data_IF_574249206039
#
_entry.id   IF_574249206039
#
_cell.length_a   1.000
_cell.length_b   1.000
_cell.length_c   1.000
_cell.angle_alpha   90.00
_cell.angle_beta   90.00
_cell.angle_gamma   90.00
#
_symmetry.space_group_name_H-M   'P 1'
#
loop_
_entity.id
_entity.type
_entity.pdbx_description
1 polymer ?
#
# COMPACT_ATOMS: atom_id res chain seq x y z
N UNK A 1 21.98 -18.07 -12.85
CA UNK A 1 22.82 -16.48 -12.46
C UNK A 1 23.18 -16.22 -13.50
N UNK A 2 22.89 -14.68 -14.27
CA UNK A 2 23.86 -14.00 -14.98
C UNK A 2 24.81 -13.58 -14.44
N UNK A 3 26.39 -13.76 -15.24
CA UNK A 3 27.23 -13.09 -14.40
C UNK A 3 27.15 -11.75 -15.04
N UNK A 4 27.41 -10.89 -13.94
CA UNK A 4 27.36 -9.40 -14.07
C UNK A 4 29.26 -8.61 -13.80
N UNK A 5 29.44 -8.03 -14.94
CA UNK A 5 30.82 -7.53 -14.35
C UNK A 5 30.83 -5.91 -13.92
N UNK A 6 31.77 -5.62 -13.31
CA UNK A 6 31.64 -4.24 -12.49
C UNK A 6 31.40 -3.57 -13.83
N UNK A 7 31.10 -2.55 -13.93
CA UNK A 7 31.03 -1.47 -15.05
C UNK A 7 31.67 -0.15 -14.53
N UNK A 8 31.40 0.50 -13.57
CA UNK A 8 32.06 1.62 -12.01
C UNK A 8 31.76 1.29 -11.42
N UNK A 9 32.81 1.42 -10.59
CA UNK A 9 32.79 1.77 -8.96
C UNK A 9 33.12 3.06 -8.45
N UNK A 10 32.46 3.45 -7.14
CA UNK A 10 32.61 5.56 -6.74
C UNK A 10 32.41 4.64 -5.46
N UNK A 11 33.15 6.35 -4.62
CA UNK A 11 33.18 6.26 -3.16
C UNK A 11 32.42 7.51 -2.99
N UNK A 12 31.95 7.76 -2.41
CA UNK A 12 31.04 8.79 -1.12
C UNK A 12 31.43 8.91 0.19
N UNK A 13 32.29 9.66 0.86
CA UNK A 13 31.81 10.31 2.25
C UNK A 13 31.13 11.13 2.60
N UNK A 14 30.28 10.84 3.54
CA UNK A 14 29.26 11.87 4.29
C UNK A 14 30.19 12.37 5.24
N UNK A 15 29.30 13.46 5.45
CA UNK A 15 30.03 14.83 6.60
C UNK A 15 29.81 14.01 8.24
N UNK A 16 28.08 13.60 8.16
CA UNK A 16 27.47 13.01 9.21
C UNK A 16 27.16 11.49 8.72
N UNK A 17 27.28 11.07 9.96
CA UNK A 17 26.96 9.33 9.84
C UNK A 17 24.90 9.40 9.70
N UNK A 18 24.36 9.25 8.96
CA UNK A 18 22.70 9.46 8.73
C UNK A 18 21.88 8.76 10.08
N UNK A 19 21.29 9.11 10.73
CA UNK A 19 20.44 8.31 11.25
C UNK A 19 19.79 7.33 10.52
N UNK A 20 19.78 6.00 11.10
CA UNK A 20 19.12 4.69 10.33
C UNK A 20 18.31 4.77 11.04
N UNK A 21 16.84 5.28 10.10
CA UNK A 21 15.61 4.71 10.05
C UNK A 21 15.23 3.47 10.42
N UNK A 22 13.71 3.03 10.87
CA UNK A 22 13.68 2.00 10.53
C UNK A 22 13.09 1.74 8.72
N UNK A 23 14.16 0.17 8.42
CA UNK A 23 14.22 -0.23 6.81
C UNK A 23 13.21 -0.08 6.21
N UNK A 24 12.11 -0.54 6.36
CA UNK A 24 10.82 -0.49 5.88
C UNK A 24 10.29 1.02 5.39
N UNK A 25 10.22 1.68 6.70
CA UNK A 25 10.04 3.00 6.35
C UNK A 25 10.82 3.90 5.38
N UNK A 26 12.47 3.53 5.20
CA UNK A 26 13.23 3.87 4.62
C UNK A 26 12.58 3.56 2.88
N UNK A 27 12.05 2.34 3.19
CA UNK A 27 12.07 1.76 1.58
C UNK A 27 10.89 2.23 0.80
N UNK A 28 9.75 2.88 2.20
CA UNK A 28 8.41 3.19 1.79
C UNK A 28 8.98 4.67 1.42
N UNK A 29 9.31 5.15 1.50
CA UNK A 29 10.05 6.66 1.54
C UNK A 29 10.66 6.38 0.13
N UNK A 30 11.73 5.60 -0.16
CA UNK A 30 12.18 5.42 -1.83
C UNK A 30 10.79 5.09 -2.83
N UNK A 31 10.14 4.34 -2.18
CA UNK A 31 9.40 4.18 -3.20
C UNK A 31 8.45 5.35 -3.69
N UNK A 32 7.93 5.93 -2.39
CA UNK A 32 7.43 7.27 -2.53
C UNK A 32 7.39 8.69 -3.01
N UNK A 33 8.89 8.42 -2.97
CA UNK A 33 9.69 9.54 -3.50
C UNK A 33 9.67 9.27 -4.96
N UNK A 34 9.80 8.32 -5.56
CA UNK A 34 9.80 7.57 -7.19
C UNK A 34 8.68 7.76 -7.87
N UNK A 35 7.73 7.63 -6.68
CA UNK A 35 6.34 7.63 -7.31
C UNK A 35 6.18 9.05 -7.14
N UNK A 36 6.45 9.90 -6.95
CA UNK A 36 5.86 11.15 -7.10
C UNK A 36 6.96 12.25 -8.27
N UNK A 37 7.46 11.79 -7.82
CA UNK A 37 9.14 12.55 -8.84
C UNK A 37 8.07 12.13 -10.49
N UNK A 38 7.88 11.10 -10.65
CA UNK A 38 7.16 10.35 -11.88
C UNK A 38 6.16 10.61 -12.09
N UNK A 39 5.23 11.32 -11.04
CA UNK A 39 3.37 10.78 -11.21
C UNK A 39 3.07 9.50 -11.49
N UNK A 40 3.80 8.33 -11.00
CA UNK A 40 3.39 7.22 -11.50
C UNK A 40 3.59 5.96 -10.53
N UNK A 41 2.50 5.32 -9.62
CA UNK A 41 2.69 4.11 -9.04
C UNK A 41 3.37 3.05 -9.68
N UNK A 42 3.94 2.23 -8.58
CA UNK A 42 4.86 1.30 -9.28
C UNK A 42 3.96 -0.05 -9.76
N UNK A 43 4.34 -0.25 -11.04
CA UNK A 43 3.82 -1.83 -11.03
C UNK A 43 4.61 -3.06 -10.08
N UNK A 44 3.63 -3.38 -9.51
CA UNK A 44 4.39 -4.78 -8.87
C UNK A 44 3.96 -6.22 -8.87
N UNK A 45 5.10 -6.55 -9.05
CA UNK A 45 5.73 -8.04 -9.17
C UNK A 45 6.09 -8.75 -8.00
N UNK A 46 5.62 -10.15 -7.96
CA UNK A 46 6.29 -11.20 -7.17
C UNK A 46 6.64 -12.55 -7.53
N UNK A 47 7.46 -12.96 -6.55
CA UNK A 47 8.40 -14.05 -6.43
C UNK A 47 8.42 -15.10 -5.20
N UNK A 48 7.41 -16.23 -5.14
CA UNK A 48 6.52 -16.21 -4.07
C UNK A 48 7.95 -17.49 -3.52
N UNK A 49 8.98 -18.03 -4.51
CA UNK A 49 9.29 -19.14 -4.04
C UNK A 49 11.10 -18.58 -3.47
N UNK A 50 11.34 -17.30 -3.65
CA UNK A 50 12.27 -16.33 -3.61
C UNK A 50 12.01 -15.73 -2.53
N UNK A 51 10.96 -15.11 -1.97
CA UNK A 51 10.43 -14.02 -1.70
C UNK A 51 10.85 -12.84 -2.20
N UNK A 52 10.99 -12.41 -3.30
CA UNK A 52 11.29 -11.32 -3.73
C UNK A 52 10.13 -10.25 -4.61
N UNK A 53 10.27 -9.29 -4.51
CA UNK A 53 9.08 -8.25 -4.62
C UNK A 53 10.16 -7.51 -5.56
N UNK A 54 9.56 -7.27 -7.18
CA UNK A 54 9.77 -6.13 -8.05
C UNK A 54 9.17 -5.37 -7.93
N UNK A 55 9.26 -3.50 -7.84
CA UNK A 55 8.63 -2.32 -8.38
C UNK A 55 9.25 -2.04 -9.58
N UNK A 56 8.24 -2.19 -10.36
CA UNK A 56 8.46 -1.43 -11.93
C UNK A 56 7.89 -0.09 -11.74
N UNK A 57 8.84 1.07 -12.29
CA UNK A 57 8.89 2.62 -13.23
C UNK A 57 9.04 2.06 -14.22
N UNK A 58 7.96 1.67 -15.11
CA UNK A 58 8.18 1.94 -16.50
C UNK A 58 8.87 3.13 -17.38
N UNK A 59 9.04 2.91 -18.47
CA UNK A 59 9.30 3.90 -19.25
C UNK A 59 10.04 5.21 -18.82
N UNK A 60 10.61 5.36 -17.94
CA UNK A 60 11.37 6.68 -17.10
C UNK A 60 13.07 6.18 -17.54
N UNK A 61 13.91 7.52 -17.60
CA UNK A 61 15.26 7.36 -18.29
C UNK A 61 15.66 8.25 -16.89
N UNK A 62 16.78 7.43 -16.13
CA UNK A 62 17.38 8.08 -15.17
C UNK A 62 18.91 7.98 -15.64
N UNK A 63 19.32 9.30 -15.07
CA UNK A 63 20.86 9.64 -15.12
C UNK A 63 21.52 9.16 -13.90
N UNK A 64 22.44 8.30 -13.88
CA UNK A 64 22.83 7.24 -13.02
C UNK A 64 23.59 7.78 -11.68
N UNK A 65 24.21 9.23 -11.85
CA UNK A 65 25.04 9.75 -10.89
C UNK A 65 23.56 10.22 -10.50
N UNK A 66 23.25 11.14 -11.31
CA UNK A 66 21.88 11.76 -10.25
C UNK A 66 21.19 11.22 -9.19
N UNK A 67 20.95 9.47 -10.00
CA UNK A 67 20.31 8.82 -9.12
C UNK A 67 20.92 8.66 -8.06
N UNK A 68 22.37 7.99 -7.82
CA UNK A 68 22.81 8.08 -6.63
C UNK A 68 23.21 9.37 -5.69
N UNK A 69 23.14 10.50 -6.25
CA UNK A 69 23.68 12.06 -5.73
C UNK A 69 21.89 11.76 -4.57
N UNK A 70 20.88 11.98 -5.33
CA UNK A 70 19.78 11.59 -4.44
C UNK A 70 19.26 10.50 -3.80
N UNK A 71 18.78 9.32 -4.09
CA UNK A 71 18.36 7.88 -3.65
C UNK A 71 19.75 7.32 -3.41
N UNK A 72 21.23 7.77 -3.37
CA UNK A 72 22.30 6.42 -3.22
C UNK A 72 22.25 6.31 -1.46
N UNK A 73 22.51 7.74 -0.62
CA UNK A 73 22.09 7.03 0.76
C UNK A 73 21.23 6.52 1.24
N UNK A 74 19.78 6.95 1.15
CA UNK A 74 18.35 5.87 1.30
C UNK A 74 18.66 4.40 0.79
N UNK A 75 19.13 4.09 -0.37
CA UNK A 75 19.21 2.61 -0.91
C UNK A 75 20.56 2.16 -0.51
N UNK A 76 21.67 2.88 0.20
CA UNK A 76 22.99 2.08 1.09
C UNK A 76 22.03 1.91 2.08
N UNK A 77 21.05 2.41 2.88
CA UNK A 77 20.79 2.22 4.31
C UNK A 77 19.43 1.22 4.63
N UNK A 78 19.00 1.51 3.59
CA UNK A 78 17.57 0.20 3.09
C UNK A 78 18.65 -1.26 3.28
N UNK A 79 19.84 -1.34 2.46
CA UNK A 79 20.63 -2.74 1.93
C UNK A 79 21.51 -3.28 2.93
N UNK A 80 21.69 -2.62 3.98
CA UNK A 80 21.98 -2.78 5.40
C UNK A 80 21.14 -4.20 6.06
N UNK A 81 20.14 -4.03 5.95
CA UNK A 81 19.30 -4.65 6.54
C UNK A 81 18.38 -5.73 5.61
N UNK A 82 17.88 -5.07 4.73
CA UNK A 82 16.69 -5.31 3.53
C UNK A 82 17.61 -5.61 1.93
N UNK A 83 18.01 -6.66 1.64
CA UNK A 83 18.29 -6.75 0.31
C UNK A 83 17.81 -6.21 -0.46
N UNK A 84 18.25 -5.00 -1.14
CA UNK A 84 17.50 -3.69 -2.28
C UNK A 84 18.88 -3.78 -3.42
N UNK A 85 18.24 -4.23 -4.67
CA UNK A 85 18.84 -3.68 -5.80
C UNK A 85 17.87 -3.02 -6.91
N UNK A 86 18.72 -2.36 -7.80
CA UNK A 86 17.98 -1.26 -8.62
C UNK A 86 18.05 -1.51 -10.31
N UNK A 87 17.69 -1.85 -10.63
CA UNK A 87 17.79 -2.74 -12.47
C UNK A 87 17.29 -1.53 -13.72
N UNK A 88 17.21 -2.03 -14.39
CA UNK A 88 16.86 -1.57 -15.77
C UNK A 88 17.75 -1.87 -16.73
N UNK A 89 17.09 -0.85 -18.60
CA UNK A 89 18.09 -1.01 -19.34
C UNK A 89 18.79 -0.52 -19.91
N UNK A 90 20.36 -0.43 -19.48
CA UNK A 90 21.39 -0.29 -19.91
C UNK A 90 21.70 0.14 -21.33
N UNK A 91 22.22 0.68 -21.79
CA UNK A 91 22.70 0.85 -23.38
C UNK A 91 23.02 -0.60 -23.91
N UNK A 92 22.99 -0.29 -25.25
CA UNK A 92 23.01 -2.01 -26.00
C UNK A 92 21.69 -2.41 -25.77
N UNK A 93 20.68 -2.52 -25.06
CA UNK A 93 19.78 -3.74 -24.26
C UNK A 93 20.41 -4.40 -23.24
N UNK A 94 21.60 -3.78 -22.73
CA UNK A 94 21.97 -4.61 -21.40
C UNK A 94 21.39 -4.22 -20.13
N UNK A 95 20.84 -4.98 -19.45
CA UNK A 95 20.09 -5.51 -17.97
C UNK A 95 21.61 -4.56 -17.23
N UNK A 96 21.27 -3.38 -16.53
CA UNK A 96 22.01 -2.93 -15.55
C UNK A 96 21.44 -2.63 -14.43
N UNK A 97 22.60 -3.23 -13.49
CA UNK A 97 22.51 -3.13 -12.32
C UNK A 97 22.86 -1.99 -11.14
N UNK A 98 22.12 -1.15 -10.63
CA UNK A 98 22.77 -0.11 -9.28
C UNK A 98 22.44 -0.40 -7.98
N UNK A 99 23.57 -0.55 -7.51
CA UNK A 99 23.71 -1.05 -5.80
C UNK A 99 24.55 0.71 -5.09
N UNK A 100 24.15 0.82 -4.11
CA UNK A 100 24.63 1.77 -3.26
C UNK A 100 24.76 0.64 -1.79
N UNK A 101 26.35 0.88 -0.84
CA UNK A 101 26.18 -0.02 0.21
C UNK A 101 27.38 0.67 1.29
N UNK A 102 27.33 0.86 2.25
CA UNK A 102 28.39 1.37 3.33
C UNK A 102 29.13 0.60 3.62
N UNK A 103 30.06 0.90 3.69
CA UNK A 103 31.66 0.27 3.46
C UNK A 103 32.37 0.63 4.83
N UNK A 104 31.59 1.89 5.61
CA UNK A 104 31.68 1.35 6.80
C UNK A 104 30.63 2.72 7.54
N UNK A 105 30.33 3.77 8.75
CA UNK A 105 29.18 4.46 8.71
C UNK A 105 29.24 5.56 8.43
N UNK A 106 30.09 5.98 7.69
CA UNK A 106 30.24 7.34 6.29
C UNK A 106 30.61 6.69 5.74
N UNK A 107 31.17 6.07 4.97
CA UNK A 107 31.54 5.79 3.33
C UNK A 107 30.64 4.87 2.53
N UNK A 108 29.99 5.43 1.64
CA UNK A 108 29.33 4.51 0.77
C UNK A 108 29.89 4.25 -0.50
N UNK A 109 29.82 3.02 -0.99
CA UNK A 109 30.24 2.46 -1.99
C UNK A 109 29.03 2.28 -3.67
N UNK A 110 29.01 3.17 -4.56
CA UNK A 110 28.20 2.61 -5.08
C UNK A 110 28.44 2.05 -6.45
N UNK A 111 27.97 1.54 -7.19
CA UNK A 111 28.24 0.31 -8.09
C UNK A 111 27.03 0.22 -9.13
N UNK A 112 27.77 0.46 -10.66
CA UNK A 112 27.03 0.07 -11.97
C UNK A 112 27.38 -1.34 -11.96
N UNK A 113 27.01 -2.02 -12.33
CA UNK A 113 27.02 -3.58 -13.20
C UNK A 113 26.18 -3.74 -14.29
N UNK A 114 26.54 -4.77 -15.40
CA UNK A 114 26.40 -4.99 -16.25
C UNK A 114 27.05 -6.27 -17.11
N UNK A 115 26.66 -7.10 -18.22
CA UNK A 115 27.32 -8.00 -18.68
C UNK A 115 28.70 -7.69 -19.39
N UNK A 116 28.51 -6.75 -20.44
CA UNK A 116 29.96 -6.36 -20.92
C UNK A 116 30.38 -5.66 -19.88
N UNK A 117 30.43 -5.15 -18.37
CA UNK A 117 31.51 -4.61 -17.68
C UNK A 117 31.99 -2.96 -18.80
N UNK A 118 30.89 -2.35 -19.43
CA UNK A 118 31.23 -1.15 -19.73
C UNK A 118 30.55 -0.07 -19.12
N UNK A 119 30.81 0.91 -18.67
CA UNK A 119 30.35 1.67 -17.65
C UNK A 119 28.94 2.63 -18.96
N UNK A 120 27.74 3.22 -18.08
CA UNK A 120 27.05 3.49 -18.70
C UNK A 120 26.24 4.75 -17.47
N UNK A 121 25.59 5.29 -18.28
CA UNK A 121 25.33 7.15 -17.88
C UNK A 121 23.92 6.76 -17.69
N UNK A 122 22.89 6.19 -18.47
CA UNK A 122 21.19 5.95 -18.19
C UNK A 122 20.80 4.75 -17.73
N UNK A 123 19.79 4.48 -17.56
CA UNK A 123 19.14 3.41 -17.04
C UNK A 123 17.58 3.31 -17.28
N UNK A 124 17.23 3.06 -18.21
CA UNK A 124 15.87 2.99 -18.31
C UNK A 124 15.01 2.34 -17.90
N UNK A 125 13.64 2.08 -17.86
CA UNK A 125 12.24 1.12 -16.92
C UNK A 125 13.07 0.85 -16.00
N UNK A 126 12.92 1.90 -14.50
CA UNK A 126 13.85 0.98 -13.63
C UNK A 126 13.08 0.21 -12.87
N UNK A 127 13.55 -0.72 -11.92
CA UNK A 127 13.06 -1.84 -11.19
C UNK A 127 13.68 -2.14 -9.76
N UNK A 128 12.70 -1.63 -8.89
CA UNK A 128 13.65 -2.13 -7.43
C UNK A 128 13.16 -3.40 -7.11
N UNK A 129 14.23 -4.16 -7.22
CA UNK A 129 14.42 -5.43 -6.48
C UNK A 129 14.35 -5.63 -5.22
N UNK A 130 13.15 -6.39 -4.33
CA UNK A 130 13.59 -6.20 -2.78
C UNK A 130 13.50 -7.92 -2.32
N UNK A 131 14.42 -8.04 -1.90
CA UNK A 131 14.33 -9.89 -1.11
C UNK A 131 14.33 -9.26 0.41
N UNK A 132 13.46 -10.22 0.94
CA UNK A 132 12.38 -10.61 1.87
C UNK A 132 13.17 -11.22 3.05
N UNK A 133 13.16 -11.01 4.47
CA UNK A 133 13.98 -11.64 5.29
C UNK A 133 12.90 -12.76 5.89
N UNK A 134 12.20 -12.18 6.04
CA UNK A 134 10.97 -13.39 6.18
C UNK A 134 9.51 -13.78 5.32
N UNK A 135 8.46 -14.83 5.71
CA UNK A 135 7.15 -14.59 4.48
C UNK A 135 6.44 -13.63 5.41
N UNK A 136 6.63 -13.06 6.82
CA UNK A 136 5.62 -12.19 6.95
C UNK A 136 6.12 -10.91 6.80
N UNK A 137 7.44 -10.38 6.41
CA UNK A 137 7.57 -9.01 5.80
C UNK A 137 7.68 -9.16 4.13
N UNK A 138 7.54 -10.48 3.72
CA UNK A 138 7.11 -10.40 1.92
C UNK A 138 5.84 -10.02 1.96
N UNK A 139 4.77 -10.72 2.51
CA UNK A 139 3.37 -10.22 2.82
C UNK A 139 3.24 -9.14 3.21
N UNK A 140 3.81 -8.35 3.98
CA UNK A 140 3.47 -7.46 4.64
C UNK A 140 4.21 -6.18 3.70
N UNK A 141 5.36 -6.21 2.80
CA UNK A 141 5.49 -5.85 1.81
C UNK A 141 4.85 -5.67 0.55
N UNK A 142 4.30 -6.66 0.57
CA UNK A 142 2.93 -7.08 -0.97
C UNK A 142 1.82 -6.26 -0.72
N UNK A 143 1.33 -6.47 0.27
CA UNK A 143 0.11 -5.66 0.75
C UNK A 143 0.29 -4.16 0.65
N UNK A 144 1.62 -3.61 0.82
CA UNK A 144 1.81 -1.98 1.41
C UNK A 144 2.02 -1.78 -0.32
N UNK A 145 3.24 -2.02 -1.17
CA UNK A 145 3.18 -1.84 -2.24
C UNK A 145 2.20 -1.77 -3.44
N UNK A 146 1.80 -3.30 -3.47
CA UNK A 146 0.16 -3.56 -4.61
C UNK A 146 -0.86 -2.63 -4.67
N UNK A 147 -0.90 -1.67 -3.41
CA UNK A 147 -2.32 -0.71 -3.41
C UNK A 147 -1.08 0.73 -3.09
N UNK A 148 -0.40 1.03 -2.82
CA UNK A 148 0.59 2.27 -3.00
C UNK A 148 0.31 3.25 -4.15
N UNK A 149 -0.33 4.53 -4.21
CA UNK A 149 -0.93 5.21 -5.10
C UNK A 149 -0.27 6.56 -4.77
N UNK A 150 0.49 7.25 -5.76
CA UNK A 150 1.07 8.47 -5.48
C UNK A 150 0.16 9.17 -5.69
N UNK A 151 -0.55 9.58 -5.69
CA UNK A 151 -1.98 10.13 -5.43
C UNK A 151 -2.55 9.98 -4.21
N UNK A 152 -2.50 9.23 -3.01
CA UNK A 152 -2.83 8.93 -1.89
C UNK A 152 -2.05 9.27 -0.67
N UNK A 153 -2.14 10.55 0.03
CA UNK A 153 -1.23 11.11 1.26
C UNK A 153 -0.92 9.44 2.07
N UNK A 154 -2.33 8.73 2.03
CA UNK A 154 -1.84 7.23 2.91
C UNK A 154 -2.34 6.02 2.23
N UNK A 155 -0.87 4.77 2.97
CA UNK A 155 -1.19 3.43 2.40
C UNK A 155 -2.58 2.69 3.25
N UNK A 156 -3.14 1.80 3.41
CA UNK A 156 -3.78 0.97 3.89
C UNK A 156 -3.23 -0.46 4.08
N UNK A 157 -3.15 -0.66 5.05
CA UNK A 157 -2.25 -2.12 5.62
C UNK A 157 -3.19 -3.11 6.41
N UNK A 158 -3.00 -4.20 6.51
CA UNK A 158 -3.12 -5.11 7.28
C UNK A 158 -2.66 -5.05 8.88
N UNK A 159 -3.42 -4.50 9.63
CA UNK A 159 -2.92 -4.12 11.10
C UNK A 159 -1.65 -4.58 12.04
N UNK A 160 -2.40 -6.21 11.82
CA UNK A 160 -1.28 -6.97 12.65
C UNK A 160 -0.27 -7.48 11.73
N UNK A 161 -0.40 -7.57 10.69
CA UNK A 161 0.84 -7.84 9.96
C UNK A 161 1.90 -6.87 9.87
N UNK A 162 1.35 -5.86 10.17
CA UNK A 162 2.74 -4.25 9.68
C UNK A 162 2.62 -4.08 11.05
N UNK A 163 2.36 -4.44 12.27
CA UNK A 163 2.92 -3.91 13.78
C UNK A 163 4.08 -5.01 14.11
N UNK A 164 4.67 -6.10 13.04
CA UNK A 164 5.48 -6.41 13.38
C UNK A 164 6.94 -6.04 12.71
N UNK A 165 6.34 -4.85 11.81
CA UNK A 165 7.44 -4.47 11.06
C UNK A 165 8.15 -3.10 11.81
N UNK A 166 7.86 -2.77 12.57
CA UNK A 166 8.92 -1.41 13.61
C UNK A 166 7.62 -0.32 13.91
N UNK A 167 8.33 0.30 14.85
CA UNK A 167 7.58 1.20 15.69
C UNK A 167 7.32 3.11 15.29
N UNK A 168 8.17 3.05 13.59
CA UNK A 168 7.98 4.20 13.50
C UNK A 168 7.12 4.81 12.63
N UNK A 169 6.10 4.54 12.43
CA UNK A 169 4.73 5.06 11.34
C UNK A 169 4.12 5.82 12.32
N UNK A 170 3.62 7.04 11.49
CA UNK A 170 2.67 7.85 11.77
C UNK A 170 1.50 7.56 10.99
N UNK A 171 0.56 6.73 11.46
CA UNK A 171 -0.83 6.45 11.05
C UNK A 171 -2.00 7.45 11.59
N UNK A 172 -2.99 7.48 11.01
CA UNK A 172 -4.11 8.11 10.89
C UNK A 172 -4.89 8.37 12.20
N UNK A 173 -5.02 7.19 12.49
CA UNK A 173 -5.78 6.93 14.08
C UNK A 173 -5.51 5.15 14.04
N UNK A 174 -5.31 5.16 15.81
CA UNK A 174 -4.52 3.46 16.02
C UNK A 174 -6.14 2.60 16.14
N UNK A 175 -7.23 3.34 16.20
CA UNK A 175 -8.46 2.40 16.57
C UNK A 175 -9.08 2.14 15.33
N UNK A 176 -8.86 2.43 14.38
CA UNK A 176 -9.14 1.77 13.00
C UNK A 176 -8.78 0.69 12.55
N UNK A 177 -9.91 -0.39 11.65
CA UNK A 177 -9.38 -2.00 12.10
C UNK A 177 -8.33 -2.01 10.48
N UNK A 178 -8.05 -1.38 9.56
CA UNK A 178 -6.65 -1.03 9.19
C UNK A 178 -5.85 -0.27 9.78
N UNK A 179 -4.72 -0.11 9.40
CA UNK A 179 -3.77 0.71 9.93
C UNK A 179 -3.32 1.55 8.70
N UNK A 180 -3.48 2.93 8.46
CA UNK A 180 -3.27 3.87 7.58
C UNK A 180 -2.37 4.06 7.55
N UNK A 181 -1.30 3.89 7.20
CA UNK A 181 0.65 4.78 7.11
C UNK A 181 0.71 5.84 6.65
N UNK A 182 0.93 7.41 7.00
CA UNK A 182 0.69 8.35 6.82
C UNK A 182 2.57 8.24 5.55
N UNK A 183 2.17 8.76 4.37
CA UNK A 183 3.30 8.42 3.18
C UNK A 183 3.47 10.19 2.80
N UNK A 184 2.87 11.01 3.04
CA UNK A 184 2.94 12.19 2.83
C UNK A 184 1.89 13.09 3.97
N UNK A 185 2.52 14.54 4.03
CA UNK A 185 1.88 15.42 5.25
C UNK A 185 0.26 15.56 4.82
N UNK A 186 -1.05 15.36 5.21
CA UNK A 186 -2.25 15.12 5.25
C UNK A 186 -2.72 16.51 4.07
N UNK A 187 -3.32 16.16 2.88
CA UNK A 187 -4.06 16.98 2.63
C UNK A 187 -5.06 17.15 2.27
N UNK A 188 -5.72 15.94 3.28
CA UNK A 188 -7.42 16.03 3.49
C UNK A 188 -7.87 14.39 4.74
N UNK A 189 -9.34 14.40 4.70
CA UNK A 189 -9.87 13.38 5.33
C UNK A 189 -10.87 12.06 4.09
N UNK A 190 -9.61 12.15 3.11
CA UNK A 190 -10.54 11.17 2.01
C UNK A 190 -9.37 9.79 1.66
N UNK A 191 -8.80 9.48 3.74
CA UNK A 191 -8.48 8.46 3.51
C UNK A 191 -8.92 6.74 3.40
N UNK A 192 -10.19 7.00 3.54
CA UNK A 192 -11.10 5.56 2.89
C UNK A 192 -11.41 5.47 1.58
N UNK A 193 -10.97 6.05 0.76
CA UNK A 193 -10.74 6.23 -0.81
C UNK A 193 -9.24 4.86 -1.18
N UNK A 194 -8.30 5.08 -0.34
CA UNK A 194 -7.55 4.11 -0.47
C UNK A 194 -7.71 2.68 -0.37
N UNK A 195 -8.64 2.47 0.23
CA UNK A 195 -9.18 0.71 0.58
C UNK A 195 -9.90 0.07 -0.81
N UNK A 196 -9.32 -0.92 -1.08
CA UNK A 196 -9.26 -2.00 -1.77
C UNK A 196 -10.80 -2.46 -1.55
N UNK A 197 -11.61 -2.76 -3.15
CA UNK A 197 -13.03 -3.34 -3.07
C UNK A 197 -12.72 -4.68 -1.70
N UNK A 198 -11.51 -5.49 -1.52
CA UNK A 198 -11.77 -6.70 -0.90
C UNK A 198 -11.33 -6.36 0.94
N UNK A 199 -10.57 -5.22 1.07
CA UNK A 199 -10.58 -4.59 2.30
C UNK A 199 -12.25 -3.99 2.97
N UNK A 200 -12.51 -2.97 2.37
CA UNK A 200 -13.89 -2.97 2.14
C UNK A 200 -14.91 -3.83 2.63
N UNK A 201 -15.02 -4.64 2.05
CA UNK A 201 -15.79 -5.93 2.07
C UNK A 201 -15.25 -6.64 3.04
N UNK A 202 -14.14 -6.74 3.57
CA UNK A 202 -13.83 -7.53 4.73
C UNK A 202 -14.29 -6.76 6.40
N UNK A 203 -14.55 -5.00 6.19
CA UNK A 203 -15.43 -4.14 7.22
C UNK A 203 -16.37 -4.96 7.51
N UNK A 204 -17.25 -4.86 6.35
CA UNK A 204 -18.46 -5.92 6.31
C UNK A 204 -18.77 -6.87 6.97
N UNK A 205 -17.54 -7.55 6.68
CA UNK A 205 -17.63 -9.20 7.22
C UNK A 205 -17.78 -9.27 8.06
N UNK A 206 -16.65 -8.27 9.07
CA UNK A 206 -16.34 -8.19 10.54
C UNK A 206 -17.97 -7.83 11.14
N UNK A 207 -18.37 -6.77 10.90
CA UNK A 207 -19.91 -5.99 11.53
C UNK A 207 -20.67 -7.43 10.94
N UNK A 208 -21.02 -7.43 9.82
CA UNK A 208 -22.07 -9.23 9.57
C UNK A 208 -21.91 -10.34 10.41
N UNK A 209 -20.68 -10.82 10.63
CA UNK A 209 -20.54 -12.20 11.34
C UNK A 209 -19.52 -11.95 12.46
N UNK A 210 -18.91 -11.12 13.49
CA UNK A 210 -19.06 -10.78 14.50
C UNK A 210 -20.02 -9.49 15.47
N UNK A 211 -20.68 -8.77 14.69
CA UNK A 211 -21.22 -8.16 15.22
C UNK A 211 -20.61 -6.57 16.05
N UNK A 212 -19.37 -6.42 15.32
CA UNK A 212 -18.56 -5.44 15.72
C UNK A 212 -18.45 -4.70 14.45
N UNK A 213 -18.75 -3.24 15.00
CA UNK A 213 -18.59 -2.10 13.59
C UNK A 213 -17.66 -1.39 13.91
N UNK A 214 -16.54 -1.55 12.62
CA UNK A 214 -15.01 -0.36 12.52
C UNK A 214 -15.37 0.73 12.39
N UNK A 215 -14.24 1.33 13.18
CA UNK A 215 -14.23 2.75 13.61
C UNK A 215 -14.14 3.43 12.10
N UNK A 216 -14.15 2.77 10.96
CA UNK A 216 -14.08 3.32 9.55
C UNK A 216 -15.80 3.32 9.38
N UNK A 217 -16.39 2.72 9.47
CA UNK A 217 -18.16 3.25 9.31
C UNK A 217 -18.57 4.54 9.79
N UNK A 218 -17.30 5.05 10.75
CA UNK A 218 -17.97 6.24 11.44
C UNK A 218 -17.34 7.54 10.90
N UNK A 219 -16.55 6.95 9.70
CA UNK A 219 -15.43 8.30 9.18
C UNK A 219 -16.60 8.24 7.80
N UNK A 220 -16.81 6.83 7.45
CA UNK A 220 -17.56 6.94 5.90
C UNK A 220 -18.88 7.39 6.37
N UNK A 221 -19.63 7.83 7.37
CA UNK A 221 -21.25 8.36 7.81
C UNK A 221 -20.87 9.48 7.57
N UNK A 222 -19.75 10.05 7.92
CA UNK A 222 -19.49 11.51 8.54
C UNK A 222 -19.03 12.29 6.76
N UNK A 223 -18.40 11.36 6.12
CA UNK A 223 -17.99 11.89 4.64
C UNK A 223 -19.17 12.23 3.89
N UNK A 224 -20.19 11.10 4.21
CA UNK A 224 -21.41 11.38 3.57
C UNK A 224 -22.45 12.20 3.26
N UNK A 225 -22.36 12.57 5.06
CA UNK A 225 -22.81 13.63 5.49
C UNK A 225 -22.40 15.18 5.28
N UNK A 226 -21.11 15.02 4.90
CA UNK A 226 -20.45 16.34 4.51
C UNK A 226 -20.45 16.60 2.97
N UNK A 227 -20.71 15.55 2.36
CA UNK A 227 -20.55 15.21 0.63
C UNK A 227 -19.58 15.04 0.33
N UNK A 228 -18.13 14.75 0.92
CA UNK A 228 -16.96 14.37 0.45
C UNK A 228 -16.78 13.28 -0.44
N UNK A 229 -15.79 13.35 -1.79
CA UNK A 229 -15.46 13.00 -2.64
C UNK A 229 -15.30 11.32 -2.60
N UNK A 230 -16.13 10.46 -1.66
CA UNK A 230 -16.30 9.04 -1.05
C UNK A 230 -17.07 8.21 -2.73
N UNK A 231 -15.50 7.28 -2.80
CA UNK A 231 -16.54 5.87 -3.87
C UNK A 231 -17.41 5.09 -3.18
N UNK A 232 -18.64 5.51 -3.08
CA UNK A 232 -19.69 4.98 -2.74
C UNK A 232 -20.37 3.77 -2.94
N UNK A 233 -20.20 3.73 -4.11
CA UNK A 233 -20.25 2.46 -4.85
C UNK A 233 -19.74 1.17 -4.76
N UNK A 234 -18.50 1.27 -4.50
CA UNK A 234 -17.38 -0.17 -4.04
C UNK A 234 -17.89 -0.10 -2.88
N UNK A 235 -18.12 0.69 -1.79
CA UNK A 235 -18.86 0.41 -0.71
C UNK A 235 -19.88 -0.38 -0.42
N UNK A 236 -20.70 0.08 -1.36
CA UNK A 236 -22.10 -1.05 -1.79
C UNK A 236 -21.39 -2.00 -2.19
N UNK A 237 -21.21 -2.15 -3.21
CA UNK A 237 -20.29 -3.34 -4.01
C UNK A 237 -20.29 -4.64 -3.28
N UNK A 238 -18.91 -3.79 -2.49
CA UNK A 238 -18.34 -5.06 -1.45
C UNK A 238 -19.52 -5.06 -0.07
N UNK A 239 -20.57 -4.29 -0.12
CA UNK A 239 -21.66 -4.96 1.29
C UNK A 239 -22.15 -6.10 0.40
N UNK A 240 -22.35 -5.77 -0.70
CA UNK A 240 -23.49 -6.83 -1.66
C UNK A 240 -22.33 -8.45 -1.62
N UNK A 241 -21.07 -8.14 -1.70
CA UNK A 241 -20.44 -9.30 -1.62
C UNK A 241 -20.15 -10.14 -0.35
N UNK A 242 -20.02 -8.97 0.77
CA UNK A 242 -20.43 -9.44 2.09
C UNK A 242 -21.22 -10.27 2.56
N UNK A 243 -22.56 -9.63 2.09
CA UNK A 243 -23.82 -10.13 2.48
C UNK A 243 -24.12 -11.65 1.56
N UNK A 244 -24.11 -11.73 0.53
CA UNK A 244 -23.76 -12.96 -0.45
C UNK A 244 -22.80 -13.99 0.74
N UNK A 245 -21.87 -13.62 0.73
CA UNK A 245 -20.84 -14.52 1.29
C UNK A 245 -21.21 -15.54 3.02
N UNK A 246 -22.19 -13.95 3.35
CA UNK A 246 -22.59 -14.60 5.39
C UNK A 246 -23.65 -15.23 4.90
N UNK A 247 -24.21 -15.26 3.34
CA UNK A 247 -25.58 -16.09 3.33
C UNK A 247 -26.79 -15.13 4.00
N UNK A 248 -26.83 -13.82 3.75
CA UNK A 248 -27.78 -12.93 4.11
C UNK A 248 -28.83 -12.77 2.87
N UNK A 249 -30.23 -12.88 3.35
CA UNK A 249 -31.14 -12.49 1.97
C UNK A 249 -32.19 -11.61 2.29
N UNK A 250 -32.15 -10.60 1.69
CA UNK A 250 -32.66 -9.49 1.72
C UNK A 250 -34.43 -9.21 1.10
N UNK A 251 -35.07 -9.51 1.87
CA UNK A 251 -36.94 -9.43 0.80
C UNK A 251 -37.31 -8.53 1.59
N UNK A 252 -37.73 -7.72 0.00
CA UNK A 252 -38.89 -6.01 0.04
C UNK A 252 -40.36 -6.78 0.17
N UNK A 253 -40.61 -6.73 1.10
CA UNK A 253 -42.43 -6.67 1.31
C UNK A 253 -42.79 -5.27 0.45
N UNK A 254 -44.26 -5.79 0.27
CA UNK A 254 -45.12 -4.13 0.11
C UNK A 254 -45.02 -2.95 0.98
N UNK A 255 -44.70 -3.31 2.28
CA UNK A 255 -44.74 -2.16 3.18
C UNK A 255 -43.77 -2.04 4.20
N UNK A 256 -42.75 -3.23 4.25
CA UNK A 256 -41.68 -3.55 5.30
C UNK A 256 -40.19 -4.62 4.31
N UNK A 257 -39.60 -4.78 4.79
CA UNK A 257 -38.40 -5.55 4.62
C UNK A 257 -38.10 -6.59 5.67
N UNK A 258 -37.02 -7.92 5.38
CA UNK A 258 -36.66 -8.95 6.01
C UNK A 258 -35.67 -8.94 5.54
N UNK A 259 -34.73 -9.17 6.73
CA UNK A 259 -33.00 -9.43 6.60
C UNK A 259 -33.17 -10.65 7.42
N UNK A 260 -32.89 -11.96 6.41
CA UNK A 260 -32.61 -13.71 6.86
C UNK A 260 -31.03 -14.05 7.15
N UNK A 261 -31.16 -14.47 7.72
CA UNK A 261 -29.28 -15.14 7.97
C UNK A 261 -29.47 -16.77 6.98
N UNK A 262 -28.23 -17.39 6.70
CA UNK A 262 -28.14 -17.96 6.52
C UNK A 262 -29.55 -19.26 6.92
N UNK A 263 -29.63 -19.49 8.13
CA UNK A 263 -30.26 -20.11 8.71
C UNK A 263 -31.98 -19.93 8.50
N UNK A 264 -32.36 -18.91 7.90
CA UNK A 264 -33.63 -18.14 7.54
C UNK A 264 -34.31 -17.71 8.77
N UNK A 265 -33.23 -17.29 9.97
CA UNK A 265 -33.50 -16.75 10.95
C UNK A 265 -33.77 -14.92 10.67
N UNK A 266 -34.82 -14.11 11.28
CA UNK A 266 -34.87 -12.65 11.08
C UNK A 266 -33.93 -12.07 12.09
N UNK A 267 -32.87 -11.23 11.01
CA UNK A 267 -31.53 -10.37 11.56
C UNK A 267 -32.56 -9.14 11.89
N UNK A 268 -32.74 -8.70 13.45
CA UNK A 268 -33.14 -7.59 13.60
C UNK A 268 -31.91 -6.41 13.78
N UNK A 269 -32.48 -4.84 12.56
CA UNK A 269 -31.89 -3.99 12.87
C UNK A 269 -32.79 -2.60 12.53
N UNK A 270 -31.90 -1.69 13.32
CA UNK A 270 -32.31 -0.43 13.72
C UNK A 270 -31.71 1.21 13.62
N UNK A 271 -32.46 1.78 12.45
CA UNK A 271 -31.41 3.11 12.94
C UNK A 271 -30.83 3.70 14.22
N UNK A 272 -31.72 3.37 14.83
CA UNK A 272 -31.46 4.18 16.56
C UNK A 272 -30.78 3.32 16.78
N UNK A 273 -29.56 2.41 16.17
CA UNK A 273 -28.55 1.98 16.51
C UNK A 273 -26.98 2.83 17.08
N UNK A 274 -26.32 2.38 17.84
CA UNK A 274 -25.18 2.86 17.74
C UNK A 274 -24.26 2.99 17.01
N UNK A 275 -24.20 1.30 16.44
CA UNK A 275 -23.08 0.82 15.54
C UNK A 275 -23.24 2.04 13.92
N UNK A 276 -22.34 2.34 13.76
CA UNK A 276 -22.23 3.14 12.53
C UNK A 276 -22.33 2.31 11.26
N UNK A 277 -22.25 1.03 11.55
CA UNK A 277 -21.66 0.10 10.46
C UNK A 277 -23.59 -0.34 9.93
N UNK A 278 -24.14 -0.74 10.78
CA UNK A 278 -25.83 -0.63 10.81
C UNK A 278 -26.85 0.22 10.29
N UNK A 279 -26.51 1.50 10.85
CA UNK A 279 -27.23 2.72 10.51
C UNK A 279 -26.57 2.88 8.35
N UNK A 280 -25.24 2.67 8.64
CA UNK A 280 -25.13 2.79 6.97
C UNK A 280 -25.42 1.34 5.96
N UNK A 281 -25.57 0.55 6.53
CA UNK A 281 -26.14 -0.57 5.68
C UNK A 281 -27.74 -1.15 5.94
N UNK A 282 -28.60 -0.26 6.38
CA UNK A 282 -29.77 0.48 6.57
C UNK A 282 -30.19 1.86 5.20
N UNK A 283 -29.12 2.69 5.36
CA UNK A 283 -29.26 3.44 4.40
C UNK A 283 -28.80 3.27 2.85
N UNK A 284 -27.59 2.01 2.82
CA UNK A 284 -27.22 2.06 1.53
C UNK A 284 -28.23 0.78 0.69
N UNK A 285 -29.01 -0.26 1.89
CA UNK A 285 -30.31 -0.97 0.97
C UNK A 285 -31.19 -0.07 0.86
N UNK A 286 -31.84 0.74 1.66
CA UNK A 286 -33.21 1.74 1.41
C UNK A 286 -32.66 3.03 1.15
N UNK A 287 -32.05 3.27 0.13
CA UNK A 287 -31.87 4.57 0.18
C UNK A 287 -32.34 6.06 -0.29
N UNK A 288 -34.30 5.58 -0.71
CA UNK A 288 -35.14 6.29 -1.03
C UNK A 288 -36.06 6.69 0.74
N UNK A 289 -36.11 7.86 1.57
CA UNK A 289 -37.32 8.25 2.30
C UNK A 289 -38.62 7.40 1.58
N UNK A 290 -39.19 6.50 2.51
CA UNK A 290 -40.78 6.05 1.23
C UNK A 290 -41.13 7.74 0.95
N UNK A 291 -41.78 7.80 -0.02
CA UNK A 291 -42.62 9.13 -0.50
C UNK A 291 -43.86 8.71 -0.09
N UNK A 292 -44.17 9.64 1.21
CA UNK A 292 -45.76 9.53 1.91
C UNK A 292 -46.79 10.18 0.89
N UNK A 293 -47.35 9.23 0.28
CA UNK A 293 -48.41 9.87 -0.51
C UNK A 293 -49.33 10.07 0.91
#
# INVERSE_FOLDING_TARGET
MINRRIAYEAKRKLEFAPDFGEPVSLLTELADSLSMEYCNHPETYKNDKDRVIWLEYPYFCFDCDTFFEEYGVLLASIEKDIHVKVYGMADKLELGELAAEFTDEKNIRYRKRNSSGSDFESIRSLCIEIEAKSTEQYEALWELFSHMDYRQDYAAVNRKKWKDMGEDWTEKDPDTYFAYLQLREEQGEFFLNILTLEQKKELWTVYLEEGVSPVEFEYLNDAIGRDWEINIFEWNLALQMAVSQAGISVLYEKDDFRILDRQGRRIWMDYRSSAAAEKLFLKLLFPAVPRTN
#
